data_IF_678907353102
#
_entry.id   IF_678907353102
#
_cell.length_a   1.000
_cell.length_b   1.000
_cell.length_c   1.000
_cell.angle_alpha   90.00
_cell.angle_beta   90.00
_cell.angle_gamma   90.00
#
_symmetry.space_group_name_H-M   'P 1'
#
loop_
_entity.id
_entity.type
_entity.pdbx_description
1 polymer ?
#
# COMPACT_ATOMS: atom_id res chain seq x y z
N UNK A 1 7.37 -1.80 2.20
CA UNK A 1 6.29 -1.00 3.13
C UNK A 1 4.93 -2.00 3.33
N UNK A 2 5.20 -1.14 4.88
CA UNK A 2 4.21 -1.82 5.86
C UNK A 2 2.92 -1.07 5.28
N UNK A 3 1.95 -1.86 4.41
CA UNK A 3 0.71 -1.31 4.38
C UNK A 3 -0.28 -1.60 5.29
N UNK A 4 -0.21 -1.22 6.69
CA UNK A 4 -0.76 -0.61 7.73
C UNK A 4 -1.32 1.01 7.43
N UNK A 5 -2.32 1.64 6.39
CA UNK A 5 -2.73 2.84 6.25
C UNK A 5 -4.20 3.05 6.96
N UNK A 6 -4.66 2.01 7.70
CA UNK A 6 -6.11 2.30 8.26
C UNK A 6 -6.02 2.93 9.44
N UNK A 7 -4.97 3.04 10.05
CA UNK A 7 -4.70 3.82 11.26
C UNK A 7 -4.06 4.23 11.11
N UNK A 8 -2.99 4.87 10.27
CA UNK A 8 -2.28 5.93 10.13
C UNK A 8 -2.76 7.18 9.39
N UNK A 9 -2.62 8.39 10.51
CA UNK A 9 -2.97 9.55 9.45
C UNK A 9 -1.33 10.13 8.92
N UNK A 10 -0.42 9.98 9.46
CA UNK A 10 0.91 10.52 9.06
C UNK A 10 1.31 9.97 7.86
N UNK A 11 0.71 9.06 6.95
CA UNK A 11 1.22 8.72 5.59
C UNK A 11 0.22 9.91 4.79
N UNK A 12 -0.48 9.99 5.18
CA UNK A 12 -1.63 11.20 4.46
C UNK A 12 -0.91 12.61 4.30
N UNK A 13 0.01 12.47 5.68
CA UNK A 13 0.72 13.93 5.82
C UNK A 13 2.06 13.66 4.87
N UNK A 14 2.90 12.67 5.62
CA UNK A 14 3.95 12.74 4.82
C UNK A 14 4.48 12.17 3.24
N UNK A 15 2.92 10.83 2.81
CA UNK A 15 3.29 10.06 2.17
C UNK A 15 2.34 10.03 0.88
N UNK A 16 1.42 11.53 0.95
CA UNK A 16 0.57 11.57 -0.30
C UNK A 16 0.90 11.44 -1.83
N UNK A 17 2.05 11.70 -1.89
CA UNK A 17 2.80 11.69 -3.37
C UNK A 17 2.45 10.56 -3.62
N UNK A 18 3.54 9.45 -3.38
CA UNK A 18 3.56 8.09 -3.02
C UNK A 18 2.14 7.33 -3.35
N UNK A 19 1.48 7.63 -2.10
CA UNK A 19 0.14 6.68 -2.34
C UNK A 19 -0.77 7.26 -3.52
N UNK A 20 -0.83 8.44 -4.01
CA UNK A 20 -1.52 8.94 -5.02
C UNK A 20 -1.17 8.45 -6.66
N UNK A 21 0.08 7.83 -6.66
CA UNK A 21 1.23 7.37 -7.37
C UNK A 21 0.53 5.82 -7.61
N UNK A 22 0.30 4.97 -6.48
CA UNK A 22 0.10 3.82 -6.58
C UNK A 22 -1.45 3.39 -6.81
N UNK A 23 -2.29 4.53 -6.31
CA UNK A 23 -3.67 4.59 -6.51
C UNK A 23 -3.73 4.65 -8.16
N UNK A 24 -3.36 5.64 -8.61
CA UNK A 24 -3.24 5.80 -10.11
C UNK A 24 -2.27 4.02 -10.92
N UNK A 25 -1.46 4.08 -10.31
CA UNK A 25 -0.98 2.58 -10.76
C UNK A 25 -2.14 1.23 -10.79
N UNK A 26 -2.85 1.16 -9.22
CA UNK A 26 -3.77 0.25 -9.01
C UNK A 26 -3.31 -0.46 -8.26
N UNK A 27 -2.19 -0.64 -7.60
CA UNK A 27 -1.39 -1.70 -6.86
C UNK A 27 -0.53 -1.36 -6.38
N UNK A 28 -0.02 -1.86 -5.36
CA UNK A 28 1.30 -1.59 -4.46
C UNK A 28 1.57 -2.90 -3.89
N UNK A 29 3.03 -3.31 -3.54
CA UNK A 29 3.98 -4.31 -2.80
C UNK A 29 4.08 -3.69 -1.60
N UNK A 30 3.27 -5.33 -0.49
CA UNK A 30 3.71 -5.08 1.14
C UNK A 30 4.74 -6.26 0.89
N UNK A 31 5.46 -6.01 2.37
CA UNK A 31 6.38 -7.02 2.72
C UNK A 31 6.10 -7.43 3.80
N UNK A 32 6.42 -8.64 4.61
CA UNK A 32 5.94 -9.56 5.89
C UNK A 32 7.34 -9.45 6.53
N UNK A 33 6.86 -8.39 7.81
CA UNK A 33 7.87 -8.17 8.77
C UNK A 33 9.03 -9.04 9.47
N UNK A 34 7.98 -10.24 9.57
CA UNK A 34 8.64 -11.40 10.21
C UNK A 34 9.44 -12.60 9.05
N UNK A 35 8.88 -12.64 7.59
CA UNK A 35 9.78 -13.24 6.44
C UNK A 35 9.97 -12.01 5.41
N UNK A 36 11.31 -11.91 5.14
CA UNK A 36 11.10 -9.98 4.92
C UNK A 36 11.36 -10.94 2.76
N UNK A 37 11.52 -12.02 3.00
CA UNK A 37 11.97 -12.25 1.61
C UNK A 37 10.15 -12.72 0.71
N UNK A 38 9.20 -12.60 1.66
CA UNK A 38 8.09 -12.78 1.63
C UNK A 38 7.33 -11.26 1.57
N UNK A 39 6.97 -10.94 -0.13
CA UNK A 39 6.23 -9.92 -0.54
C UNK A 39 5.18 -9.97 -1.91
N UNK A 40 4.07 -9.57 -0.76
CA UNK A 40 2.79 -9.67 -1.88
C UNK A 40 2.49 -8.09 -2.90
N UNK A 41 1.68 -8.84 -3.82
CA UNK A 41 1.12 -7.66 -4.53
C UNK A 41 -0.25 -7.80 -4.02
N UNK A 42 -0.50 -6.40 -4.14
CA UNK A 42 -1.90 -6.13 -3.61
C UNK A 42 -2.66 -5.12 -4.57
N UNK A 43 -3.70 -5.47 -4.72
CA UNK A 43 -4.73 -4.88 -5.62
C UNK A 43 -5.44 -3.49 -4.95
N UNK A 44 -5.24 -2.14 -5.86
CA UNK A 44 -5.86 -1.41 -5.26
C UNK A 44 -7.02 -1.06 -6.28
N UNK A 45 -7.25 -1.81 -7.19
CA UNK A 45 -8.52 -1.44 -7.75
C UNK A 45 -9.80 -1.51 -7.09
N UNK A 46 -10.69 -1.14 -6.84
CA UNK A 46 -12.04 -1.25 -6.37
C UNK A 46 -12.36 -2.70 -7.41
N UNK A 47 -12.78 -4.04 -6.59
CA UNK A 47 -13.23 -5.01 -7.61
C UNK A 47 -14.70 -4.85 -7.40
N UNK A 48 -15.37 -4.50 -8.11
CA UNK A 48 -16.71 -4.59 -8.76
C UNK A 48 -16.37 -6.26 -8.97
N UNK A 49 -17.42 -6.77 -8.04
CA UNK A 49 -17.94 -8.06 -8.12
C UNK A 49 -18.45 -8.19 -10.03
#
# INVERSE_FOLDING_TARGET
>A
MIINVGARSDIVNYYSKWLLNRLNEGYAYSRNPLFKNNVSKLSLKLGFL
#
